data_IF_532170622142
#
_entry.id   IF_532170622142
#
_cell.length_a   1.000
_cell.length_b   1.000
_cell.length_c   1.000
_cell.angle_alpha   90.00
_cell.angle_beta   90.00
_cell.angle_gamma   90.00
#
_symmetry.space_group_name_H-M   'P 1'
#
loop_
_entity.id
_entity.type
_entity.pdbx_description
1 polymer ?
#
# COMPACT_ATOMS: atom_id res chain seq x y z
N UNK A 1 29.50 25.99 70.64
CA UNK A 1 28.57 25.15 71.55
C UNK A 1 27.57 24.06 71.34
N UNK A 2 27.53 23.29 71.50
CA UNK A 2 26.63 22.00 70.99
C UNK A 2 25.41 22.30 72.37
N UNK A 3 24.38 21.83 70.95
CA UNK A 3 23.27 21.31 71.95
C UNK A 3 22.07 21.52 71.11
N UNK A 4 21.65 20.50 70.66
CA UNK A 4 20.72 18.87 71.11
C UNK A 4 19.53 19.21 71.09
N UNK A 5 18.35 18.42 71.16
CA UNK A 5 17.73 17.36 70.14
C UNK A 5 16.52 17.23 69.82
N UNK A 6 16.03 16.60 68.66
CA UNK A 6 15.40 15.67 68.86
C UNK A 6 13.57 15.24 69.54
N UNK A 7 12.25 15.87 69.23
CA UNK A 7 11.56 14.46 68.98
C UNK A 7 10.38 14.63 67.54
N UNK A 8 9.84 14.20 67.05
CA UNK A 8 9.30 12.81 66.62
C UNK A 8 7.64 13.46 66.70
N UNK A 9 6.78 13.05 65.64
CA UNK A 9 6.06 12.44 64.97
C UNK A 9 4.42 13.39 64.90
N UNK A 10 3.70 14.15 64.51
CA UNK A 10 2.53 13.27 64.65
C UNK A 10 1.89 13.63 62.96
N UNK A 11 1.29 12.51 62.41
CA UNK A 11 0.88 11.75 60.79
C UNK A 11 -0.65 12.78 61.04
N UNK A 12 -1.98 12.89 59.75
CA UNK A 12 -2.56 13.69 59.70
C UNK A 12 -3.21 14.85 59.10
N UNK A 13 -2.94 15.00 57.39
CA UNK A 13 -4.18 15.29 56.73
C UNK A 13 -3.49 15.11 55.41
N UNK A 14 -3.64 13.74 54.76
CA UNK A 14 -4.35 13.14 54.07
C UNK A 14 -5.23 13.80 52.88
N UNK A 15 -5.51 14.99 52.52
CA UNK A 15 -6.54 15.37 52.23
C UNK A 15 -6.25 15.56 50.53
N UNK A 16 -5.65 14.71 49.47
CA UNK A 16 -6.43 15.23 48.15
C UNK A 16 -6.76 16.27 47.88
N UNK A 17 -5.68 16.82 46.99
CA UNK A 17 -6.37 17.58 45.56
C UNK A 17 -5.06 17.24 44.79
N UNK A 18 -5.41 16.18 44.45
CA UNK A 18 -5.41 15.71 43.07
C UNK A 18 -5.61 16.55 42.14
N UNK A 19 -5.52 17.65 41.64
CA UNK A 19 -6.25 18.15 40.46
C UNK A 19 -5.97 17.02 38.88
N UNK A 20 -7.00 16.05 39.29
CA UNK A 20 -6.81 15.44 38.01
C UNK A 20 -7.35 16.16 36.48
N UNK A 21 -6.36 16.57 35.77
CA UNK A 21 -6.72 16.73 34.61
C UNK A 21 -7.58 15.68 33.79
N UNK A 22 -8.93 15.94 34.13
CA UNK A 22 -9.86 15.59 33.73
C UNK A 22 -10.22 15.84 32.15
N UNK A 23 -9.28 15.09 31.51
CA UNK A 23 -9.19 15.96 29.94
C UNK A 23 -11.21 15.46 29.76
N UNK A 24 -12.09 16.89 29.43
CA UNK A 24 -13.31 16.50 29.14
C UNK A 24 -13.80 15.80 28.41
N UNK A 25 -14.68 14.88 28.76
CA UNK A 25 -15.46 13.51 27.89
C UNK A 25 -16.21 14.44 26.83
N UNK A 26 -16.16 15.61 26.28
CA UNK A 26 -16.81 16.84 25.24
C UNK A 26 -15.49 16.68 23.94
N UNK A 27 -14.24 16.10 24.67
CA UNK A 27 -13.15 16.17 23.86
C UNK A 27 -12.40 15.00 23.04
N UNK A 28 -13.24 14.11 23.48
CA UNK A 28 -13.21 12.46 22.67
C UNK A 28 -14.29 12.09 22.01
N UNK A 29 -15.13 13.32 21.08
CA UNK A 29 -15.82 13.85 19.62
C UNK A 29 -14.75 13.95 18.86
N UNK A 30 -13.78 12.63 18.69
CA UNK A 30 -12.79 12.67 17.74
C UNK A 30 -13.12 13.26 16.12
N UNK A 31 -13.30 14.87 15.93
CA UNK A 31 -13.64 15.45 14.77
C UNK A 31 -13.35 14.28 13.73
N UNK A 32 -13.97 13.81 12.75
CA UNK A 32 -14.32 13.31 11.32
C UNK A 32 -12.42 13.77 10.43
N UNK A 33 -11.38 12.74 10.40
CA UNK A 33 -10.48 13.39 9.31
C UNK A 33 -11.31 13.68 8.04
N UNK A 34 -10.51 15.22 7.68
CA UNK A 34 -10.99 15.82 6.21
C UNK A 34 -9.76 14.27 5.15
N UNK A 35 -10.56 14.19 4.48
CA UNK A 35 -10.27 13.47 3.49
C UNK A 35 -9.49 13.92 2.14
N UNK A 36 -8.22 14.35 1.72
CA UNK A 36 -7.60 14.32 1.00
C UNK A 36 -8.17 15.18 0.12
N UNK A 37 -8.38 16.24 -0.84
CA UNK A 37 -8.63 16.45 -2.13
C UNK A 37 -8.09 15.53 -3.30
N UNK A 38 -7.44 15.38 -3.19
CA UNK A 38 -6.70 14.05 -4.56
C UNK A 38 -6.37 12.84 -4.16
N UNK A 39 -6.55 12.06 -5.20
CA UNK A 39 -5.64 10.78 -4.56
C UNK A 39 -4.59 10.60 -4.48
N UNK A 40 -3.80 9.59 -4.17
CA UNK A 40 -2.15 9.67 -3.92
C UNK A 40 -1.74 8.16 -2.87
N UNK A 41 -1.07 7.28 -3.96
CA UNK A 41 -0.39 6.39 -3.30
C UNK A 41 0.54 6.77 -1.61
N UNK A 42 0.43 6.11 -0.95
CA UNK A 42 0.81 6.40 0.98
C UNK A 42 1.75 5.19 1.05
N UNK A 43 1.52 4.01 0.06
CA UNK A 43 2.50 3.00 0.54
C UNK A 43 2.47 2.40 1.63
N UNK A 44 2.30 0.94 1.80
CA UNK A 44 2.12 -0.05 2.76
C UNK A 44 2.35 0.31 4.09
N UNK A 45 3.35 1.16 4.77
CA UNK A 45 3.49 1.57 5.91
C UNK A 45 2.26 2.19 6.36
N UNK A 46 1.58 2.64 5.59
CA UNK A 46 0.10 3.69 6.18
C UNK A 46 -0.83 2.79 6.21
N UNK A 47 -0.53 1.73 5.79
CA UNK A 47 -1.60 0.27 5.97
C UNK A 47 -1.46 -0.34 7.24
N UNK A 48 -0.08 -0.39 7.08
CA UNK A 48 0.35 -0.98 8.46
C UNK A 48 0.06 -0.40 9.94
N UNK A 49 0.56 0.65 10.19
CA UNK A 49 0.73 1.17 11.25
C UNK A 49 -0.08 1.07 12.72
N UNK A 50 -1.62 0.55 12.71
CA UNK A 50 -2.40 0.63 13.53
C UNK A 50 -3.92 -0.34 13.56
N UNK A 51 -3.91 -0.64 11.77
CA UNK A 51 -4.65 -1.31 11.62
C UNK A 51 -5.05 -2.71 10.76
N UNK A 52 -4.08 -3.15 10.10
CA UNK A 52 -3.74 -4.50 9.53
C UNK A 52 -1.98 -4.60 9.78
N UNK A 53 -1.63 -4.86 10.75
CA UNK A 53 -0.90 -5.04 11.21
C UNK A 53 -0.01 -6.62 10.33
N UNK A 54 -0.82 -7.60 11.11
CA UNK A 54 -0.74 -9.17 10.54
C UNK A 54 -0.83 -9.54 9.20
N UNK A 55 -1.71 -8.63 8.62
CA UNK A 55 -1.75 -8.39 7.02
C UNK A 55 -0.34 -7.80 5.97
N UNK A 56 0.03 -6.84 7.05
CA UNK A 56 1.88 -6.25 6.29
C UNK A 56 2.68 -7.17 7.08
N UNK A 57 2.88 -7.90 7.53
CA UNK A 57 3.47 -8.82 8.11
C UNK A 57 4.18 -10.00 6.92
N UNK A 58 2.66 -10.62 6.64
CA UNK A 58 2.35 -11.62 5.41
C UNK A 58 2.75 -10.59 4.54
N UNK A 59 2.50 -9.90 4.16
CA UNK A 59 2.68 -9.14 2.67
C UNK A 59 3.83 -9.14 2.94
N UNK A 60 5.26 -8.43 3.59
CA UNK A 60 6.49 -8.41 4.00
C UNK A 60 7.19 -9.61 3.22
N UNK A 61 6.90 -10.85 4.12
CA UNK A 61 7.57 -12.04 3.83
C UNK A 61 6.72 -12.95 1.95
N UNK A 62 5.67 -12.14 1.37
CA UNK A 62 5.19 -12.97 0.37
C UNK A 62 6.53 -11.92 -0.75
N UNK A 63 6.44 -12.85 -1.91
CA UNK A 63 7.29 -12.60 -2.84
C UNK A 63 6.67 -11.04 -3.71
N UNK A 64 5.69 -10.58 -3.31
CA UNK A 64 5.22 -9.27 -3.35
C UNK A 64 5.90 -8.27 -2.92
N UNK A 65 6.12 -8.57 -1.76
CA UNK A 65 7.14 -8.01 -0.43
C UNK A 65 8.33 -7.68 -0.86
N UNK A 66 9.00 -8.30 -1.85
CA UNK A 66 9.95 -8.59 -2.10
C UNK A 66 10.76 -8.28 -3.51
N UNK A 67 9.48 -8.03 -4.17
CA UNK A 67 9.75 -7.67 -5.70
C UNK A 67 11.13 -6.19 -6.51
N UNK A 68 11.26 -5.74 -5.36
CA UNK A 68 12.15 -4.89 -5.31
C UNK A 68 13.84 -5.51 -5.99
N UNK A 69 13.56 -6.44 -5.10
CA UNK A 69 15.31 -7.37 -4.87
C UNK A 69 15.51 -8.14 -6.31
N UNK A 70 14.93 -8.49 -7.09
CA UNK A 70 14.58 -9.15 -8.10
C UNK A 70 14.88 -8.23 -8.96
N UNK A 71 15.27 -6.90 -8.93
CA UNK A 71 15.69 -6.34 -10.28
C UNK A 71 17.21 -5.47 -9.95
N UNK A 72 17.84 -6.15 -9.10
CA UNK A 72 19.25 -5.68 -9.02
C UNK A 72 19.72 -6.34 -9.67
N UNK A 73 21.05 -5.86 -9.85
CA UNK A 73 22.06 -7.06 -10.71
C UNK A 73 22.25 -8.14 -10.26
N UNK A 74 23.06 -9.13 -10.45
CA UNK A 74 23.30 -10.49 -10.19
C UNK A 74 22.20 -11.40 -9.86
N UNK A 75 20.97 -10.97 -8.99
CA UNK A 75 19.86 -11.49 -9.09
C UNK A 75 19.26 -12.15 -9.97
N UNK A 76 18.62 -13.31 -9.68
CA UNK A 76 18.06 -14.69 -10.10
C UNK A 76 18.65 -14.24 -12.05
N UNK A 77 19.85 -14.82 -12.15
CA UNK A 77 20.51 -14.81 -13.41
C UNK A 77 19.60 -15.81 -14.25
N UNK A 78 19.68 -16.96 -14.13
CA UNK A 78 18.90 -17.57 -15.07
C UNK A 78 17.65 -17.47 -16.05
N UNK A 79 16.82 -16.50 -14.74
CA UNK A 79 15.55 -16.30 -15.23
C UNK A 79 15.77 -14.85 -16.03
N UNK A 80 16.26 -14.05 -15.77
CA UNK A 80 16.82 -13.20 -16.81
C UNK A 80 17.35 -13.37 -18.01
N UNK A 81 18.60 -14.06 -18.56
CA UNK A 81 18.68 -15.04 -19.22
C UNK A 81 17.63 -15.60 -20.00
N UNK A 82 17.11 -16.56 -19.59
CA UNK A 82 16.19 -16.82 -20.33
C UNK A 82 15.19 -15.92 -20.78
N UNK A 83 14.56 -14.88 -19.69
CA UNK A 83 13.93 -13.77 -20.43
C UNK A 83 14.51 -12.59 -21.40
N UNK A 84 16.22 -12.96 -22.03
CA UNK A 84 16.84 -12.12 -22.74
C UNK A 84 17.43 -10.66 -22.12
N UNK A 85 17.10 -10.66 -20.71
CA UNK A 85 17.43 -9.62 -19.64
C UNK A 85 19.01 -10.14 -19.46
N UNK A 86 19.83 -8.91 -19.31
CA UNK A 86 20.80 -8.94 -19.20
C UNK A 86 21.13 -9.40 -17.27
N UNK A 87 21.64 -10.20 -16.79
CA UNK A 87 21.88 -11.09 -15.65
C UNK A 87 22.40 -9.65 -15.06
N UNK A 88 23.26 -9.06 -15.25
CA UNK A 88 24.31 -8.01 -14.43
C UNK A 88 23.88 -6.51 -14.52
N UNK A 89 22.69 -6.45 -15.32
CA UNK A 89 22.48 -5.23 -15.02
C UNK A 89 21.27 -4.64 -13.88
N UNK A 90 21.51 -3.50 -13.62
CA UNK A 90 20.40 -3.31 -12.33
C UNK A 90 19.31 -2.67 -13.14
N UNK A 91 17.75 -3.09 -12.89
CA UNK A 91 17.09 -2.66 -13.49
C UNK A 91 16.12 -1.52 -12.52
N UNK A 92 16.67 -1.60 -11.05
CA UNK A 92 15.68 -0.67 -9.96
C UNK A 92 15.86 0.66 -10.51
N UNK A 93 16.04 1.26 -11.81
CA UNK A 93 15.56 2.20 -11.67
C UNK A 93 15.13 2.66 -13.04
N UNK A 94 15.06 0.94 -13.83
CA UNK A 94 14.39 0.78 -15.57
C UNK A 94 13.08 1.16 -15.40
N UNK A 95 12.02 2.41 -15.79
CA UNK A 95 10.70 2.60 -15.76
C UNK A 95 9.87 1.34 -15.96
N UNK A 96 10.62 0.48 -17.42
CA UNK A 96 9.66 -0.39 -18.16
C UNK A 96 9.39 -1.76 -16.84
N UNK A 97 10.27 -2.11 -15.69
CA UNK A 97 10.86 -3.04 -14.78
C UNK A 97 9.45 -2.71 -13.62
N UNK A 98 10.10 -1.15 -13.45
CA UNK A 98 9.13 -0.78 -12.23
C UNK A 98 7.75 -0.75 -11.90
N UNK A 99 7.60 -0.50 -13.39
CA UNK A 99 5.57 -0.57 -13.27
C UNK A 99 4.96 -1.68 -12.48
N UNK A 100 5.79 -2.69 -12.53
CA UNK A 100 4.96 -3.62 -12.31
C UNK A 100 5.35 -4.37 -10.80
N UNK A 101 6.89 -3.73 -10.66
CA UNK A 101 7.56 -4.18 -9.31
C UNK A 101 7.28 -3.66 -7.76
N UNK A 102 6.60 -2.18 -8.42
CA UNK A 102 6.88 -1.19 -6.88
C UNK A 102 5.68 -0.79 -6.96
N UNK A 103 5.05 0.34 -5.95
CA UNK A 103 3.84 1.09 -5.51
C UNK A 103 3.73 2.15 -6.33
N UNK A 104 2.84 2.14 -7.43
CA UNK A 104 2.27 3.43 -7.96
C UNK A 104 3.38 4.09 -9.11
N UNK A 105 4.42 3.64 -9.21
CA UNK A 105 5.73 4.29 -10.18
C UNK A 105 4.91 5.07 -11.55
N UNK A 106 5.34 6.20 -12.22
CA UNK A 106 4.95 7.21 -12.30
C UNK A 106 3.43 7.97 -12.49
N UNK A 107 3.15 7.55 -10.98
CA UNK A 107 1.60 8.29 -10.61
C UNK A 107 1.77 8.89 -9.28
N UNK A 108 0.82 9.62 -9.09
CA UNK A 108 0.51 10.57 -7.80
C UNK A 108 1.29 9.93 -6.45
N UNK A 109 2.13 9.92 -5.65
CA UNK A 109 2.84 9.57 -4.71
C UNK A 109 2.96 8.30 -4.79
N UNK A 110 3.45 7.45 -5.83
CA UNK A 110 4.01 6.69 -5.61
C UNK A 110 5.78 6.56 -5.64
N UNK A 111 6.12 5.69 -6.01
CA UNK A 111 7.63 4.94 -5.93
C UNK A 111 8.41 5.80 -7.34
N UNK A 112 9.68 6.85 -6.80
CA UNK A 112 10.52 6.95 -7.37
C UNK A 112 11.83 6.33 -7.24
N UNK A 113 12.16 6.26 -8.42
CA UNK A 113 13.51 5.42 -8.12
C UNK A 113 14.45 6.50 -8.13
N UNK A 114 16.07 5.68 -7.62
CA UNK A 114 17.61 6.72 -7.45
C UNK A 114 17.52 7.14 -8.77
N UNK A 115 18.54 9.10 -8.12
CA UNK A 115 18.21 9.57 -9.14
C UNK A 115 16.85 10.62 -9.71
N UNK A 116 15.46 10.40 -8.92
CA UNK A 116 14.28 11.21 -9.12
C UNK A 116 14.33 12.44 -8.58
N UNK A 117 14.78 13.70 -9.43
CA UNK A 117 14.81 15.20 -9.16
C UNK A 117 13.49 15.84 -9.32
N UNK A 118 12.81 16.71 -8.34
CA UNK A 118 12.07 17.66 -9.07
C UNK A 118 12.68 18.41 -9.80
N UNK A 119 11.24 19.56 -10.28
CA UNK A 119 11.95 20.79 -11.33
C UNK A 119 13.08 21.34 -10.91
N UNK A 120 12.98 21.78 -9.51
CA UNK A 120 13.73 22.60 -8.85
C UNK A 120 15.37 21.60 -8.40
N UNK A 121 15.48 20.52 -9.30
CA UNK A 121 16.79 19.81 -8.83
C UNK A 121 16.53 18.84 -8.01
N UNK A 122 16.03 19.41 -6.69
CA UNK A 122 16.01 18.29 -5.57
C UNK A 122 15.92 17.26 -5.67
N UNK A 123 16.63 16.11 -4.68
CA UNK A 123 16.15 14.56 -4.68
C UNK A 123 14.75 14.94 -3.77
N UNK A 124 14.10 13.68 -4.45
CA UNK A 124 13.05 13.16 -4.29
C UNK A 124 12.48 11.91 -4.41
N UNK A 125 14.11 10.82 -4.84
CA UNK A 125 13.96 9.71 -4.73
C UNK A 125 12.72 9.13 -3.30
N UNK A 126 12.54 8.19 -3.58
CA UNK A 126 12.32 7.33 -2.67
C UNK A 126 12.95 6.56 -1.43
N UNK A 127 12.71 6.90 -0.34
CA UNK A 127 13.61 6.14 0.67
C UNK A 127 13.23 4.82 1.07
N UNK A 128 14.53 3.48 0.62
CA UNK A 128 14.31 2.71 0.52
C UNK A 128 14.69 2.11 2.19
N UNK A 129 14.12 1.10 2.73
CA UNK A 129 14.00 0.71 3.85
C UNK A 129 13.75 -0.54 4.35
N UNK A 130 14.99 -1.51 4.00
CA UNK A 130 14.88 -2.38 4.55
C UNK A 130 14.27 -3.25 5.58
N UNK A 131 13.79 -2.77 6.64
CA UNK A 131 13.41 -2.66 7.79
C UNK A 131 12.04 -2.67 8.02
N UNK A 132 11.27 -1.73 7.05
CA UNK A 132 10.20 -1.01 6.92
C UNK A 132 9.84 -1.23 5.41
N UNK A 133 9.60 -2.12 4.82
CA UNK A 133 9.76 -2.30 2.81
C UNK A 133 7.73 -1.37 2.75
N UNK A 134 8.10 -0.55 1.72
CA UNK A 134 6.79 0.16 1.77
C UNK A 134 6.89 0.26 0.15
N UNK A 135 7.84 1.93 -0.50
CA UNK A 135 6.76 1.87 -1.97
C UNK A 135 7.46 1.46 -2.86
N UNK A 136 8.85 0.53 -2.96
CA UNK A 136 9.52 0.12 -3.51
C UNK A 136 9.14 -1.39 -4.06
N UNK A 137 8.44 -1.88 -3.26
CA UNK A 137 7.49 -3.24 -3.17
C UNK A 137 6.51 -3.18 -4.25
N UNK A 138 5.98 -4.11 -4.49
CA UNK A 138 4.32 -4.25 -4.88
C UNK A 138 3.66 -4.20 -3.36
N UNK A 139 3.03 -3.18 -2.83
CA UNK A 139 2.41 -2.70 -2.03
C UNK A 139 0.88 -3.33 -1.90
N UNK A 140 0.21 -2.97 -1.09
CA UNK A 140 -1.26 -3.33 -0.90
C UNK A 140 -1.97 -2.35 -1.76
N UNK A 141 -1.83 -0.63 -2.27
CA UNK A 141 -2.37 -0.16 -2.93
C UNK A 141 -2.42 -0.85 -4.59
N UNK A 142 -1.13 -1.58 -5.14
CA UNK A 142 -1.47 -2.15 -6.79
C UNK A 142 -2.27 -2.72 -6.90
N UNK A 143 -3.17 -4.01 -5.48
CA UNK A 143 -4.29 -4.57 -5.24
C UNK A 143 -5.16 -3.71 -4.84
N UNK A 144 -5.63 -3.38 -3.78
CA UNK A 144 -6.70 -2.17 -3.35
C UNK A 144 -7.01 -1.55 -3.73
N UNK A 145 -6.02 -0.74 -4.72
CA UNK A 145 -6.15 0.97 -5.20
C UNK A 145 -5.82 1.18 -6.96
N UNK A 146 -6.96 1.81 -7.28
CA UNK A 146 -6.64 2.87 -8.64
C UNK A 146 -5.59 3.82 -8.99
N UNK A 147 -5.73 4.33 -7.54
CA UNK A 147 -4.87 5.92 -7.60
C UNK A 147 -4.44 5.93 -6.60
N UNK A 148 -4.52 5.25 -5.46
CA UNK A 148 -3.82 4.97 -4.26
C UNK A 148 -4.84 5.78 -2.80
N UNK A 149 -3.84 5.05 -1.82
CA UNK A 149 -5.04 4.96 -0.73
C UNK A 149 -5.04 6.03 0.27
N UNK A 150 -4.39 7.35 -0.09
CA UNK A 150 -4.51 8.59 0.31
C UNK A 150 -6.09 9.12 1.07
N UNK A 151 -7.34 8.66 0.21
CA UNK A 151 -8.73 8.60 0.51
C UNK A 151 -9.17 7.38 1.19
N UNK A 152 -9.55 6.26 0.43
CA UNK A 152 -10.10 5.55 0.74
C UNK A 152 -9.32 5.04 2.46
N UNK A 153 -8.92 5.38 2.99
CA UNK A 153 -8.22 5.11 3.76
C UNK A 153 -8.92 5.75 5.48
N UNK A 154 -8.86 6.92 4.72
CA UNK A 154 -9.40 8.09 5.46
C UNK A 154 -11.51 7.60 6.22
N UNK A 155 -11.47 7.46 5.00
CA UNK A 155 -12.90 6.69 5.30
C UNK A 155 -13.15 4.80 6.36
N UNK A 156 -12.29 4.61 6.03
CA UNK A 156 -12.09 3.04 6.52
C UNK A 156 -11.62 3.69 8.06
N UNK A 157 -10.68 4.39 8.74
CA UNK A 157 -10.36 5.25 9.97
C UNK A 157 -11.86 5.99 10.28
N UNK A 158 -12.14 6.33 9.53
CA UNK A 158 -13.25 7.49 10.31
C UNK A 158 -14.85 6.63 10.27
N UNK A 159 -14.82 5.92 9.91
CA UNK A 159 -16.18 4.18 10.24
C UNK A 159 -15.50 3.31 10.45
N UNK A 160 -14.08 3.30 11.52
CA UNK A 160 -13.78 2.15 12.29
C UNK A 160 -13.87 0.52 11.42
N UNK A 161 -13.40 0.42 10.01
CA UNK A 161 -13.58 -0.74 9.31
C UNK A 161 -15.01 -0.70 8.82
N UNK A 162 -16.27 0.32 9.67
CA UNK A 162 -18.09 -0.57 9.03
C UNK A 162 -17.98 0.37 8.30
N UNK A 163 -17.17 0.53 6.70
CA UNK A 163 -17.59 1.33 5.46
C UNK A 163 -18.42 0.03 4.84
N UNK A 164 -19.56 0.80 3.52
CA UNK A 164 -19.57 -0.18 2.82
C UNK A 164 -18.95 -0.21 1.60
N UNK A 165 -18.69 -0.50 0.53
CA UNK A 165 -17.82 -0.79 -1.03
C UNK A 165 -17.74 0.19 -1.75
N UNK A 166 -19.03 0.89 -1.91
CA UNK A 166 -19.42 2.44 -2.76
C UNK A 166 -19.01 3.23 -2.31
N UNK A 167 -18.42 3.03 -0.49
CA UNK A 167 -18.39 4.89 0.09
C UNK A 167 -16.50 4.86 -0.02
N UNK A 168 -15.66 3.38 -0.24
CA UNK A 168 -14.38 3.44 -0.70
C UNK A 168 -14.18 3.25 -2.12
N UNK A 169 -14.97 3.30 -3.71
CA UNK A 169 -14.91 2.42 -4.28
C UNK A 169 -15.41 3.74 -5.13
N UNK A 170 -15.94 4.87 -5.09
CA UNK A 170 -15.75 6.42 -5.41
C UNK A 170 -14.48 7.03 -4.71
N UNK A 171 -13.36 6.45 -3.86
CA UNK A 171 -12.33 7.12 -3.77
C UNK A 171 -11.44 6.21 -4.79
N UNK A 172 -11.50 4.98 -5.29
CA UNK A 172 -10.47 4.12 -6.01
C UNK A 172 -10.13 3.02 -5.51
N UNK A 173 -10.99 2.24 -4.46
CA UNK A 173 -10.77 1.23 -4.07
C UNK A 173 -11.19 0.48 -4.81
N UNK A 174 -11.03 -1.16 -5.28
CA UNK A 174 -11.16 -2.14 -6.27
C UNK A 174 -11.40 -3.53 -5.28
N UNK A 175 -12.24 -4.08 -6.39
CA UNK A 175 -12.47 -5.44 -5.85
C UNK A 175 -12.58 -6.58 -6.38
N UNK A 176 -12.18 -5.93 -8.26
CA UNK A 176 -12.30 -6.73 -9.01
C UNK A 176 -10.63 -7.47 -8.92
N UNK A 177 -10.38 -8.81 -8.31
CA UNK A 177 -9.23 -8.57 -7.03
C UNK A 177 -8.72 -9.65 -9.01
N UNK A 178 -9.38 -10.47 -9.54
CA UNK A 178 -8.86 -11.04 -10.83
C UNK A 178 -8.22 -10.61 -12.01
N UNK A 179 -8.99 -8.92 -11.71
CA UNK A 179 -8.72 -8.16 -13.01
C UNK A 179 -7.66 -7.43 -12.65
N UNK A 180 -7.45 -7.13 -11.78
CA UNK A 180 -6.04 -6.10 -11.29
C UNK A 180 -4.83 -7.52 -10.97
N UNK A 181 -4.89 -7.96 -10.75
CA UNK A 181 -4.05 -9.15 -11.16
C UNK A 181 -3.32 -8.88 -12.35
N UNK A 182 -4.25 -9.48 -13.01
CA UNK A 182 -3.63 -9.26 -14.82
C UNK A 182 -2.84 -8.08 -15.18
N UNK A 183 -2.89 -6.77 -14.78
CA UNK A 183 -1.99 -5.38 -14.74
C UNK A 183 -0.57 -5.58 -14.93
N UNK A 184 -0.52 -6.93 -13.96
CA UNK A 184 0.87 -6.86 -14.24
C UNK A 184 1.37 -8.13 -15.11
N UNK A 185 0.60 -9.83 -14.29
CA UNK A 185 1.05 -10.94 -14.68
C UNK A 185 0.45 -11.18 -16.14
N UNK A 186 -0.29 -10.77 -16.71
CA UNK A 186 -0.96 -11.02 -18.12
C UNK A 186 -0.55 -10.00 -18.69
N UNK A 187 0.46 -8.80 -18.41
CA UNK A 187 0.52 -7.57 -18.82
C UNK A 187 1.33 -7.80 -20.32
N UNK A 188 0.70 -7.57 -21.82
CA UNK A 188 1.50 -7.93 -23.04
C UNK A 188 3.81 -7.37 -22.44
N UNK A 189 3.74 -6.55 -21.92
CA UNK A 189 5.40 -6.00 -21.56
C UNK A 189 5.79 -6.88 -20.01
N UNK A 190 5.44 -7.49 -19.89
CA UNK A 190 5.82 -8.70 -18.96
C UNK A 190 6.90 -9.63 -20.02
N UNK A 191 7.94 -10.06 -19.55
CA UNK A 191 9.31 -10.88 -20.25
C UNK A 191 8.91 -12.60 -18.98
N UNK A 192 8.48 -12.43 -18.77
CA UNK A 192 8.22 -13.80 -17.62
C UNK A 192 6.78 -14.12 -17.69
N UNK A 193 6.66 -14.37 -19.05
CA UNK A 193 4.88 -15.13 -19.20
C UNK A 193 4.92 -16.78 -19.30
N UNK A 194 4.08 -17.22 -19.84
CA UNK A 194 3.39 -18.22 -20.16
C UNK A 194 4.26 -19.08 -21.71
N UNK A 195 4.11 -17.64 -22.64
CA UNK A 195 5.03 -18.31 -23.75
C UNK A 195 6.67 -18.42 -23.61
N UNK A 196 7.12 -17.60 -22.58
CA UNK A 196 8.59 -18.45 -21.94
C UNK A 196 8.76 -19.26 -21.58
N UNK A 197 7.91 -19.66 -20.54
CA UNK A 197 8.11 -21.21 -20.29
C UNK A 197 6.40 -21.22 -19.12
N UNK A 198 5.61 -22.48 -18.99
CA UNK A 198 4.61 -22.75 -18.80
C UNK A 198 5.28 -22.30 -17.49
N UNK A 199 5.78 -22.65 -16.40
CA UNK A 199 5.90 -22.15 -14.99
C UNK A 199 5.28 -20.59 -14.83
N UNK A 200 5.22 -20.27 -15.97
CA UNK A 200 5.22 -18.70 -15.44
C UNK A 200 3.64 -18.53 -15.94
N UNK A 201 2.83 -19.19 -16.08
CA UNK A 201 1.29 -18.94 -16.28
C UNK A 201 0.69 -18.20 -14.90
N UNK A 202 0.12 -17.58 -15.09
CA UNK A 202 -0.50 -17.18 -14.16
C UNK A 202 -1.91 -17.51 -13.87
N UNK A 203 -2.57 -18.18 -12.58
CA UNK A 203 -3.67 -18.81 -12.81
C UNK A 203 -4.37 -18.24 -11.21
N UNK A 204 -5.32 -17.11 -11.12
CA UNK A 204 -5.86 -16.54 -10.18
C UNK A 204 -6.34 -17.19 -8.95
N UNK A 205 -6.88 -18.27 -9.46
CA UNK A 205 -7.25 -18.92 -8.06
C UNK A 205 -6.53 -19.89 -7.58
N UNK A 206 -5.60 -20.05 -7.85
CA UNK A 206 -4.23 -21.01 -7.48
C UNK A 206 -3.95 -19.96 -6.40
N UNK A 207 -3.90 -18.30 -6.77
CA UNK A 207 -2.66 -17.71 -6.21
C UNK A 207 -3.14 -16.60 -5.03
N UNK A 208 -4.92 -16.72 -5.42
CA UNK A 208 -5.67 -15.15 -4.26
C UNK A 208 -5.25 -15.41 -3.06
N UNK A 209 -4.75 -16.71 -2.54
CA UNK A 209 -4.62 -16.66 -1.01
C UNK A 209 -3.08 -16.35 -0.34
N UNK A 210 -2.33 -16.25 -1.54
CA UNK A 210 -0.72 -16.70 -0.79
C UNK A 210 -0.33 -14.83 -1.22
N UNK A 211 -0.77 -14.06 -0.84
CA UNK A 211 0.25 -12.97 -0.88
C UNK A 211 0.41 -12.57 0.31
N UNK A 212 -1.01 -12.54 0.99
CA UNK A 212 -0.79 -12.21 2.62
C UNK A 212 -1.93 -12.45 3.65
N UNK A 213 -1.62 -14.08 3.67
CA UNK A 213 -1.91 -14.68 4.66
C UNK A 213 -1.38 -14.58 6.51
N UNK A 214 -2.11 -14.05 6.80
CA UNK A 214 -1.91 -13.15 7.92
C UNK A 214 -2.39 -13.59 8.93
N UNK A 215 -2.84 -15.21 9.49
CA UNK A 215 -3.15 -15.91 10.54
C UNK A 215 -1.84 -16.04 11.23
N UNK A 216 -0.81 -16.19 10.56
CA UNK A 216 0.59 -16.85 11.55
C UNK A 216 0.71 -15.33 12.39
N UNK A 217 0.38 -14.23 11.83
CA UNK A 217 1.10 -13.38 12.47
C UNK A 217 0.28 -12.34 13.29
N UNK A 218 -0.72 -13.21 13.67
CA UNK A 218 -1.93 -12.52 14.77
C UNK A 218 -0.95 -12.58 15.86
N UNK A 219 -1.47 -12.17 16.80
CA UNK A 219 -0.72 -12.13 18.43
C UNK A 219 -1.44 -11.08 19.76
N UNK A 220 -1.37 -11.02 20.64
CA UNK A 220 -1.86 -10.22 21.59
C UNK A 220 -2.29 -8.80 21.08
N UNK A 221 -0.51 -8.34 20.41
CA UNK A 221 -0.73 -6.98 20.30
C UNK A 221 -1.36 -5.71 18.94
N UNK A 222 -1.95 -7.37 18.35
CA UNK A 222 -2.36 -7.18 16.87
C UNK A 222 -3.80 -7.76 16.93
N UNK A 223 -4.75 -8.33 18.09
CA UNK A 223 -6.18 -9.07 17.96
C UNK A 223 -6.81 -8.51 18.03
N UNK A 224 -7.02 -6.82 17.99
CA UNK A 224 -7.99 -5.99 17.64
C UNK A 224 -8.26 -5.57 16.37
N UNK A 225 -6.96 -6.14 15.45
CA UNK A 225 -6.74 -5.79 13.66
C UNK A 225 -8.05 -6.33 12.75
N UNK A 226 -8.34 -7.39 13.19
CA UNK A 226 -9.48 -8.87 12.84
C UNK A 226 -10.15 -7.82 12.02
N UNK A 227 -10.55 -8.30 10.63
CA UNK A 227 -11.53 -7.83 9.51
C UNK A 227 -12.93 -7.78 10.07
N UNK A 228 -13.42 -7.81 10.95
CA UNK A 228 -14.88 -8.11 11.35
C UNK A 228 -16.15 -8.02 10.47
N UNK A 229 -15.69 -7.04 9.60
CA UNK A 229 -16.85 -6.95 8.14
C UNK A 229 -16.04 -7.85 6.91
N UNK A 230 -15.11 -8.45 6.82
CA UNK A 230 -14.86 -8.87 5.87
C UNK A 230 -16.05 -9.92 5.21
N UNK A 231 -16.33 -11.01 5.72
CA UNK A 231 -17.65 -11.60 5.69
C UNK A 231 -18.69 -11.58 5.20
N UNK A 232 -19.23 -10.28 5.86
CA UNK A 232 -20.38 -9.36 5.26
C UNK A 232 -20.33 -8.90 4.18
N UNK A 233 -18.98 -8.20 4.11
CA UNK A 233 -18.33 -7.25 2.77
C UNK A 233 -18.29 -8.25 1.21
N UNK A 234 -18.36 -9.68 1.76
CA UNK A 234 -17.93 -10.22 0.84
C UNK A 234 -19.20 -10.93 -0.32
N UNK A 235 -20.35 -10.66 0.69
CA UNK A 235 -21.74 -11.05 -0.06
C UNK A 235 -22.14 -10.20 -0.90
N UNK A 236 -21.71 -8.78 -1.05
CA UNK A 236 -22.14 -7.29 -1.59
C UNK A 236 -21.33 -7.43 -2.44
N UNK A 237 -21.37 -7.82 -4.12
CA UNK A 237 -20.92 -7.50 -5.24
C UNK A 237 -20.73 -5.75 -5.41
N UNK A 238 -19.66 -5.62 -5.39
CA UNK A 238 -19.11 -3.94 -5.55
C UNK A 238 -19.31 -3.62 -7.03
N UNK A 239 -19.16 -1.93 -7.55
CA UNK A 239 -19.41 -1.50 -8.81
C UNK A 239 -17.96 -2.53 -9.53
N UNK A 240 -17.03 -2.70 -9.01
CA UNK A 240 -15.82 -2.93 -9.82
C UNK A 240 -15.98 -4.80 -9.96
N UNK A 241 -16.60 -5.33 -9.05
CA UNK A 241 -16.98 -7.03 -9.33
C UNK A 241 -17.89 -7.39 -10.79
N UNK A 242 -18.73 -6.15 -10.54
CA UNK A 242 -20.03 -6.43 -11.72
C UNK A 242 -19.50 -5.92 -13.13
N UNK A 243 -18.32 -4.57 -13.12
CA UNK A 243 -17.82 -3.68 -14.25
C UNK A 243 -16.56 -3.65 -13.64
N UNK A 244 -15.63 -4.72 -14.64
CA UNK A 244 -14.04 -4.38 -13.73
C UNK A 244 -13.69 -3.40 -14.49
N UNK A 245 -12.39 -2.66 -13.61
CA UNK A 245 -11.82 -1.24 -13.84
C UNK A 245 -11.08 -1.43 -15.25
N UNK A 246 -10.86 -0.59 -16.19
CA UNK A 246 -9.99 -0.71 -17.23
C UNK A 246 -8.67 -0.95 -16.15
N UNK A 247 -7.47 -1.53 -17.39
CA UNK A 247 -6.49 -2.06 -17.06
C UNK A 247 -5.32 -1.01 -17.49
N UNK A 248 -4.31 -0.26 -16.88
CA UNK A 248 -3.66 0.87 -17.64
C UNK A 248 -2.40 0.19 -18.29
N UNK A 249 -2.51 0.25 -19.76
CA UNK A 249 -1.05 -0.09 -20.82
C UNK A 249 -0.53 1.39 -20.77
N UNK A 250 1.20 1.00 -21.05
CA UNK A 250 1.85 2.41 -21.17
C UNK A 250 3.03 2.02 -22.01
N UNK A 251 3.68 3.35 -22.27
CA UNK A 251 5.08 3.21 -23.05
C UNK A 251 5.94 4.20 -22.16
N UNK A 252 7.19 3.57 -22.64
CA UNK A 252 8.24 5.08 -22.53
C UNK A 252 8.26 5.41 -23.10
N UNK A 253 8.97 7.21 -22.40
CA UNK A 253 8.71 8.10 -23.55
C UNK A 253 10.50 8.08 -24.09
N UNK A 254 10.49 7.67 -25.61
CA UNK A 254 11.74 7.86 -25.95
C UNK A 254 12.38 9.76 -26.04
N UNK A 255 11.91 10.63 -25.67
CA UNK A 255 12.10 11.91 -25.50
C UNK A 255 12.86 12.00 -24.03
N UNK A 256 12.04 11.33 -22.61
CA UNK A 256 12.39 12.01 -21.98
C UNK A 256 12.88 10.91 -20.60
N UNK A 257 12.39 9.15 -21.34
CA UNK A 257 12.84 8.00 -20.33
C UNK A 257 11.94 7.60 -19.73
N UNK A 258 10.46 8.89 -19.33
CA UNK A 258 9.79 8.77 -18.20
C UNK A 258 8.67 7.55 -18.69
N UNK A 259 8.20 6.67 -18.35
CA UNK A 259 6.83 5.74 -18.14
C UNK A 259 5.48 6.79 -18.76
N UNK A 260 4.78 6.48 -19.29
CA UNK A 260 3.34 7.49 -19.40
C UNK A 260 2.50 6.53 -19.91
N UNK A 261 1.50 6.56 -18.83
CA UNK A 261 0.23 5.73 -19.14
C UNK A 261 -0.50 6.01 -19.92
N UNK A 262 -1.05 5.27 -21.13
CA UNK A 262 -1.98 5.78 -22.42
C UNK A 262 -3.17 6.09 -21.75
N UNK A 263 -3.49 7.34 -22.58
CA UNK A 263 -5.07 8.19 -21.93
C UNK A 263 -6.09 7.08 -22.10
N UNK A 264 -6.40 6.53 -23.20
CA UNK A 264 -7.52 5.92 -23.19
C UNK A 264 -7.89 4.52 -22.58
N UNK A 265 -6.82 4.34 -21.79
CA UNK A 265 -6.53 3.08 -20.69
C UNK A 265 -6.66 3.40 -19.20
N UNK A 266 -6.74 4.19 -18.84
CA UNK A 266 -6.87 4.98 -17.82
C UNK A 266 -7.76 4.47 -16.65
N UNK A 267 -7.65 3.90 -15.84
CA UNK A 267 -8.56 3.89 -15.16
C UNK A 267 -8.94 4.92 -13.98
N UNK A 268 -8.44 5.88 -13.64
CA UNK A 268 -8.53 7.42 -13.08
C UNK A 268 -8.55 8.74 -14.34
N UNK A 269 -9.64 8.96 -14.21
CA UNK A 269 -9.95 10.43 -14.95
C UNK A 269 -9.64 11.32 -13.94
N UNK A 270 -8.15 11.84 -13.75
CA UNK A 270 -8.10 13.10 -13.02
C UNK A 270 -8.77 14.67 -13.44
N UNK A 271 -9.26 14.84 -14.96
CA UNK A 271 -10.21 16.05 -14.90
C UNK A 271 -11.82 15.65 -14.80
N UNK A 272 -12.22 14.49 -14.62
CA UNK A 272 -13.91 14.69 -14.08
C UNK A 272 -13.85 13.74 -12.53
N UNK A 273 -12.57 13.33 -12.28
CA UNK A 273 -12.57 12.74 -11.13
C UNK A 273 -13.28 11.58 -11.05
N UNK A 274 -13.31 10.35 -12.34
CA UNK A 274 -13.95 9.33 -12.34
C UNK A 274 -13.69 8.80 -12.54
N UNK A 275 -13.85 6.83 -12.46
CA UNK A 275 -13.53 5.76 -12.37
C UNK A 275 -13.50 4.97 -13.80
N UNK A 276 -12.93 5.08 -14.89
CA UNK A 276 -13.25 4.65 -15.88
C UNK A 276 -13.37 2.49 -15.76
N UNK A 277 -14.53 2.18 -16.32
CA UNK A 277 -14.36 0.46 -16.16
C UNK A 277 -13.88 -0.23 -17.62
N UNK A 278 -14.58 -1.12 -17.70
CA UNK A 278 -14.26 -1.54 -19.06
C UNK A 278 -16.21 -1.62 -19.61
N UNK A 279 -16.30 -1.47 -20.55
CA UNK A 279 -17.24 -1.46 -21.72
C UNK A 279 -17.56 -2.58 -22.06
#
# INVERSE_FOLDING_TARGET
>A
MVKAYKTIALVILSTFILVLGAADPADAKKKKKKIPKKPSYVGAVKCNGSCHDPYYQAWVESPHGKTFELLQAGVRPEAKKKAKLDPEKDYTTDPMCLRCHTTGHGQRGGFKPAGSKSKKGKDTSTKIDPEEPNKEQVGCEMCHSVAGGAQFRVVMKNTKGDFKKPETEKYGQRWDYANVCSRCHNHPKNPHNAKLDPKYAFKYADKKGAVHDSEKYVNEDNADQKLEKAKDRAKVKSQSEKTPLLIEDFKISKKSGKLLIKKKTRPYNKKEKTFNYQG
#
